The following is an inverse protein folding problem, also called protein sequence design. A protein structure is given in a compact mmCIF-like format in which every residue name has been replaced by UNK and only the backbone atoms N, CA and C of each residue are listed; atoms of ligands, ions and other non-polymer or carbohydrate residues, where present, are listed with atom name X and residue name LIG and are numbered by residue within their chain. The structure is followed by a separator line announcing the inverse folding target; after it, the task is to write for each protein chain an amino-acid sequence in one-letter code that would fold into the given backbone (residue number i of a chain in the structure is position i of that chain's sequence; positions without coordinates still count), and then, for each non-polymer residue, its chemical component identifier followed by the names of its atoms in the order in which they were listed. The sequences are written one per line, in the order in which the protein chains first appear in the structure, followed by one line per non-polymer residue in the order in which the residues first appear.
data_IF_927283941440
#
_entry.id   IF_927283941440
#
_cell.length_a   1.000
_cell.length_b   1.000
_cell.length_c   1.000
_cell.angle_alpha   90.00
_cell.angle_beta   90.00
_cell.angle_gamma   90.00
#
_symmetry.space_group_name_H-M   'P 1'
#
loop_
_entity.id
_entity.type
_entity.pdbx_description
1 polymer ?
#
# COMPACT_ATOMS: atom_id res chain seq x y z
N UNK A 1 17.55 -7.12 -24.81
CA UNK A 1 16.82 -6.53 -23.42
C UNK A 1 16.09 -7.35 -22.64
N UNK A 2 16.71 -7.53 -21.80
CA UNK A 2 15.71 -8.77 -20.10
C UNK A 2 14.74 -7.92 -20.41
N UNK A 3 13.67 -8.55 -20.48
CA UNK A 3 12.42 -8.15 -20.11
C UNK A 3 12.40 -7.79 -18.21
N UNK A 4 12.09 -6.83 -17.71
CA UNK A 4 11.92 -7.09 -16.20
C UNK A 4 10.95 -7.59 -15.61
N UNK A 5 11.01 -8.68 -14.69
CA UNK A 5 10.06 -9.46 -14.27
C UNK A 5 9.25 -9.19 -13.08
N UNK A 6 9.95 -7.68 -12.56
CA UNK A 6 9.73 -7.04 -11.23
C UNK A 6 8.19 -6.57 -10.89
N UNK A 7 7.26 -6.53 -10.39
CA UNK A 7 5.82 -6.29 -10.45
C UNK A 7 5.93 -5.01 -10.28
N UNK A 8 5.13 -4.05 -11.23
CA UNK A 8 4.97 -2.66 -11.23
C UNK A 8 4.78 -2.48 -9.49
N UNK A 9 5.33 -0.96 -9.07
CA UNK A 9 4.84 -0.78 -8.08
C UNK A 9 3.41 -0.85 -7.70
N UNK A 10 2.46 -0.43 -8.92
CA UNK A 10 0.93 -0.01 -8.36
C UNK A 10 0.86 -1.53 -8.36
N UNK A 11 1.00 -2.70 -8.64
CA UNK A 11 0.54 -3.75 -8.29
C UNK A 11 0.99 -4.33 -7.42
N UNK A 12 1.98 -4.06 -6.49
CA UNK A 12 2.11 -4.52 -4.99
C UNK A 12 1.04 -4.12 -3.97
N UNK A 13 0.63 -4.85 -3.94
CA UNK A 13 -0.73 -4.86 -2.71
C UNK A 13 -0.09 -5.29 -1.23
N UNK A 14 -0.11 -4.79 -0.21
CA UNK A 14 0.40 -4.74 1.54
C UNK A 14 -0.17 -4.93 2.23
N UNK A 15 -0.49 -6.45 2.25
CA UNK A 15 -1.64 -6.89 3.35
C UNK A 15 -1.33 -6.13 4.67
N UNK A 16 -2.09 -5.24 5.63
CA UNK A 16 -1.70 -4.62 6.80
C UNK A 16 -2.52 -5.40 7.96
N UNK A 17 -3.64 -5.93 7.63
CA UNK A 17 -4.48 -6.30 8.82
C UNK A 17 -6.16 -6.15 8.54
N UNK A 18 -6.47 -6.54 9.70
CA UNK A 18 -7.69 -6.38 10.16
C UNK A 18 -8.73 -5.51 11.00
N UNK A 19 -7.57 -5.07 11.89
CA UNK A 19 -8.18 -4.52 13.60
C UNK A 19 -7.29 -2.97 13.59
N UNK A 20 -7.38 -1.97 14.01
CA UNK A 20 -7.46 -0.87 14.64
C UNK A 20 -5.41 -0.13 14.29
N UNK A 21 -4.99 -1.43 14.43
CA UNK A 21 -3.39 -1.47 13.98
C UNK A 21 -3.10 -1.46 12.54
N UNK A 22 -4.04 -1.80 11.67
CA UNK A 22 -3.96 -1.66 10.07
C UNK A 22 -4.14 -0.54 9.80
N UNK A 23 -5.01 0.52 10.59
CA UNK A 23 -5.21 1.56 10.01
C UNK A 23 -3.72 3.16 10.72
N UNK A 24 -2.59 2.39 11.22
CA UNK A 24 -1.53 3.40 11.40
C UNK A 24 -1.03 3.34 9.90
N UNK A 25 -0.84 4.62 9.73
CA UNK A 25 -0.22 5.14 8.18
C UNK A 25 1.51 4.52 8.40
N UNK A 26 1.81 5.29 9.08
CA UNK A 26 3.13 4.82 9.19
C UNK A 26 3.50 2.95 8.73
N UNK A 27 2.83 2.39 9.38
CA UNK A 27 3.41 0.93 9.55
C UNK A 27 2.56 0.12 7.95
N UNK A 28 1.71 1.18 7.55
CA UNK A 28 1.44 0.71 6.11
C UNK A 28 2.35 1.11 4.79
N UNK A 29 3.11 2.27 4.97
CA UNK A 29 3.67 2.96 4.14
C UNK A 29 5.04 1.87 4.58
N UNK A 30 5.49 1.63 5.40
CA UNK A 30 6.89 0.72 5.84
C UNK A 30 6.48 -0.91 5.23
N UNK A 31 5.38 -1.10 5.35
CA UNK A 31 4.93 -2.68 4.94
C UNK A 31 5.32 -2.47 3.02
N UNK A 32 4.50 -1.58 3.07
CA UNK A 32 4.64 -1.89 1.41
C UNK A 32 6.34 -1.25 0.96
N UNK A 33 6.99 -0.30 0.85
CA UNK A 33 8.61 0.06 0.85
C UNK A 33 9.25 -1.81 1.38
N UNK A 34 8.77 -2.39 2.45
CA UNK A 34 9.48 -3.29 2.50
C UNK A 34 8.75 -4.38 1.44
N UNK A 35 7.73 -4.67 0.85
CA UNK A 35 7.66 -5.75 -0.18
C UNK A 35 8.13 -5.00 -1.89
N UNK A 36 7.79 -3.89 -1.72
CA UNK A 36 8.85 -2.71 -3.25
C UNK A 36 10.27 -3.29 -3.00
N UNK A 37 11.04 -2.99 -1.72
CA UNK A 37 12.60 -3.08 -1.74
C UNK A 37 12.53 -5.02 -2.44
N UNK A 38 11.70 -5.49 -1.89
CA UNK A 38 11.67 -7.21 -1.73
C UNK A 38 11.78 -7.38 -3.54
N UNK A 39 11.07 -6.76 -3.64
CA UNK A 39 10.18 -6.82 -5.24
C UNK A 39 11.44 -6.61 -6.23
N UNK A 40 12.75 -6.16 -5.38
CA UNK A 40 14.00 -5.27 -6.06
C UNK A 40 13.95 -4.06 -6.51
N UNK A 41 12.98 -3.12 -5.85
CA UNK A 41 13.14 -1.84 -6.57
C UNK A 41 13.62 -1.41 -5.26
N UNK A 42 14.71 -0.42 -5.53
CA UNK A 42 15.14 0.93 -4.98
C UNK A 42 13.88 1.83 -4.41
N UNK A 43 13.79 1.88 -3.21
CA UNK A 43 12.53 2.48 -2.62
C UNK A 43 12.76 3.64 -1.83
N UNK A 44 12.54 5.01 -1.24
CA UNK A 44 13.19 5.31 -0.45
C UNK A 44 11.86 6.81 0.15
N UNK A 45 12.06 6.86 1.02
CA UNK A 45 10.61 7.97 1.34
C UNK A 45 11.05 9.30 1.20
N UNK A 46 9.86 10.47 0.99
CA UNK A 46 9.97 11.85 0.97
C UNK A 46 9.77 12.03 1.96
N UNK A 47 10.65 12.93 3.15
CA UNK A 47 10.06 13.57 4.45
C UNK A 47 9.18 14.22 4.34
N UNK A 48 9.56 15.18 3.61
CA UNK A 48 9.01 16.40 3.65
C UNK A 48 7.35 16.32 2.67
N UNK A 49 7.30 15.18 2.33
CA UNK A 49 5.81 15.67 1.66
C UNK A 49 4.69 15.40 2.44
N UNK A 50 3.79 16.80 2.53
CA UNK A 50 2.67 16.91 2.96
C UNK A 50 1.24 15.84 2.41
N UNK A 51 0.76 15.12 3.69
CA UNK A 51 -0.20 13.96 3.03
C UNK A 51 -1.05 14.24 3.84
N UNK A 52 -2.55 13.79 2.87
CA UNK A 52 -4.15 13.99 3.76
C UNK A 52 -4.17 12.01 4.59
N UNK A 53 -3.50 12.32 6.24
CA UNK A 53 -3.66 10.96 6.93
C UNK A 53 -5.40 10.61 6.83
N UNK A 54 -6.15 11.32 6.99
CA UNK A 54 -7.56 11.15 7.01
C UNK A 54 -8.12 10.54 5.66
N UNK A 55 -7.97 11.45 4.54
CA UNK A 55 -8.13 10.11 3.62
C UNK A 55 -7.17 9.05 3.22
N UNK A 56 -6.57 8.68 4.18
CA UNK A 56 -6.13 7.10 3.68
C UNK A 56 -4.75 7.40 2.72
N UNK A 57 -3.65 8.96 2.90
CA UNK A 57 -2.49 9.24 2.96
C UNK A 57 -1.42 8.39 3.57
N UNK A 58 0.00 7.50 3.24
CA UNK A 58 0.64 7.58 4.01
C UNK A 58 1.98 8.14 4.16
N UNK A 59 2.06 8.66 2.76
CA UNK A 59 2.96 9.11 2.20
C UNK A 59 3.79 9.03 1.09
N UNK A 60 4.55 9.95 0.75
CA UNK A 60 4.89 9.64 -0.95
C UNK A 60 6.52 9.20 -0.84
N UNK A 61 7.01 8.29 -1.47
CA UNK A 61 7.86 7.48 -1.77
C UNK A 61 8.56 7.65 -3.14
N UNK A 62 9.95 7.71 -3.31
CA UNK A 62 10.52 7.47 -4.69
C UNK A 62 10.72 6.38 -4.67
N UNK A 63 10.22 5.84 -6.03
CA UNK A 63 10.98 4.50 -6.59
C UNK A 63 11.71 4.35 -7.85
N UNK A 64 12.78 4.88 -7.69
CA UNK A 64 13.96 4.70 -8.67
C UNK A 64 13.47 5.98 -10.18
N UNK A 65 13.45 6.98 -9.24
CA UNK A 65 13.42 8.29 -9.48
C UNK A 65 11.82 8.92 -9.88
N UNK A 66 10.77 8.06 -9.65
CA UNK A 66 9.01 8.11 -10.04
C UNK A 66 8.74 8.41 -8.67
N UNK A 67 8.10 8.90 -8.32
CA UNK A 67 7.19 9.03 -7.48
C UNK A 67 5.43 8.67 -6.99
N UNK A 68 5.69 7.99 -5.83
CA UNK A 68 4.50 7.02 -5.80
C UNK A 68 3.75 7.53 -4.32
N UNK A 69 2.47 7.84 -4.32
CA UNK A 69 1.58 8.32 -3.07
C UNK A 69 1.07 6.93 -2.92
N UNK A 70 1.77 6.63 -1.67
CA UNK A 70 1.37 5.10 -0.75
C UNK A 70 -0.03 5.81 -0.13
N UNK A 71 -1.00 4.71 -0.48
CA UNK A 71 -2.24 4.82 0.17
C UNK A 71 -2.61 3.61 0.92
N UNK A 72 -3.25 4.11 2.02
CA UNK A 72 -3.96 2.51 2.83
C UNK A 72 -5.85 2.64 2.50
N UNK A 73 -6.19 1.23 2.89
CA UNK A 73 -7.89 1.37 2.85
C UNK A 73 -7.79 -0.18 2.66
N UNK A 74 -9.72 -0.38 2.82
CA UNK A 74 -10.23 -1.74 2.58
C UNK A 74 -9.97 -2.44 1.27
N UNK A 75 -9.06 -2.64 0.75
CA UNK A 75 -8.94 -3.53 -0.77
C UNK A 75 -8.69 -4.96 -0.83
N UNK A 76 -8.17 -5.42 0.20
CA UNK A 76 -8.21 -6.91 0.31
C UNK A 76 -9.54 -7.62 0.86
N UNK A 77 -9.41 -8.86 -0.05
CA UNK A 77 -10.85 -10.01 0.43
C UNK A 77 -10.20 -10.70 1.23
N UNK A 78 -10.66 -11.19 2.77
CA UNK A 78 -10.38 -11.80 3.64
C UNK A 78 -11.76 -12.87 4.44
N UNK A 79 -11.00 -13.95 4.91
CA UNK A 79 -12.46 -14.82 5.52
C UNK A 79 -12.25 -14.40 7.06
N UNK A 80 -13.18 -13.60 7.57
CA UNK A 80 -13.43 -13.97 9.14
C UNK A 80 -14.11 -14.88 9.72
N UNK A 81 -13.86 -15.55 10.26
CA UNK A 81 -14.20 -16.55 11.44
C UNK A 81 -15.27 -15.98 12.79
N UNK A 82 -16.18 -16.10 13.20
CA UNK A 82 -17.28 -15.15 13.64
C UNK A 82 -18.12 -16.30 14.20
N UNK A 83 -17.41 -16.45 15.63
CA UNK A 83 -18.60 -17.22 16.43
C UNK A 83 -19.94 -16.36 17.57
N UNK A 84 -19.93 -15.51 17.36
CA UNK A 84 -20.40 -14.45 18.40
C UNK A 84 -22.15 -15.06 18.50
N UNK A 85 -22.52 -15.58 17.45
CA UNK A 85 -23.65 -16.41 17.52
C UNK A 85 -23.67 -17.97 17.95
N UNK A 86 -22.85 -18.43 18.95
CA UNK A 86 -22.53 -19.95 19.36
C UNK A 86 -22.58 -20.86 18.36
N UNK A 87 -22.30 -20.75 17.04
CA UNK A 87 -21.76 -21.37 15.86
C UNK A 87 -20.97 -20.73 15.23
N UNK A 88 -19.95 -21.33 15.19
CA UNK A 88 -18.50 -20.70 13.73
C UNK A 88 -19.20 -20.35 12.24
N UNK A 89 -19.28 -19.65 12.27
CA UNK A 89 -19.71 -18.84 10.48
C UNK A 89 -18.34 -18.52 10.06
N UNK A 90 -18.11 -18.57 8.90
CA UNK A 90 -17.20 -17.85 7.64
C UNK A 90 -17.80 -16.78 7.05
N UNK A 91 -17.47 -15.81 7.22
CA UNK A 91 -18.10 -14.40 6.77
C UNK A 91 -16.65 -13.56 6.29
N UNK A 92 -17.07 -13.43 4.47
CA UNK A 92 -16.14 -12.58 3.70
C UNK A 92 -16.02 -11.26 4.08
N UNK A 93 -14.83 -10.46 4.25
CA UNK A 93 -14.97 -9.48 4.62
C UNK A 93 -13.47 -8.64 4.14
N UNK A 94 -13.73 -7.20 3.88
CA UNK A 94 -12.66 -6.53 3.86
C UNK A 94 -11.59 -6.02 4.64
N UNK A 95 -10.47 -6.31 4.17
CA UNK A 95 -9.00 -6.55 5.30
C UNK A 95 -8.35 -4.96 4.61
N UNK A 96 -7.91 -4.12 5.52
CA UNK A 96 -7.06 -3.09 5.05
C UNK A 96 -5.82 -3.49 4.27
N UNK A 97 -5.60 -2.90 3.36
CA UNK A 97 -3.96 -2.88 2.70
C UNK A 97 -3.22 -1.68 2.44
N UNK A 98 -2.08 -1.57 1.89
CA UNK A 98 -1.57 -0.32 1.47
C UNK A 98 -1.40 -0.63 -0.21
N UNK A 99 -0.80 0.11 -1.21
CA UNK A 99 -0.70 0.47 -2.13
C UNK A 99 -0.26 1.98 -2.58
N UNK A 100 0.22 1.38 -4.26
CA UNK A 100 1.07 2.67 -4.78
C UNK A 100 0.09 3.34 -5.52
N UNK A 101 -0.06 4.65 -5.99
CA UNK A 101 -0.58 5.31 -6.84
C UNK A 101 0.64 6.43 -7.54
N UNK A 102 0.61 6.59 -8.55
CA UNK A 102 1.58 7.19 -9.30
C UNK A 102 1.77 8.91 -9.28
N UNK A 103 2.51 9.41 -9.03
CA UNK A 103 2.16 11.20 -8.40
C UNK A 103 2.32 11.94 -9.61
N UNK A 104 1.36 12.62 -10.52
CA UNK A 104 1.41 13.04 -11.91
C UNK A 104 1.60 14.35 -11.62
N UNK A 105 2.90 14.53 -11.36
CA UNK A 105 2.69 15.96 -11.85
C UNK A 105 2.95 16.64 -13.01
N UNK A 106 1.47 17.76 -13.09
CA UNK A 106 1.96 18.12 -14.06
C UNK A 106 3.50 18.62 -15.37
N UNK A 107 4.27 18.72 -14.34
CA UNK A 107 5.56 18.78 -14.88
C UNK A 107 6.68 17.23 -15.26
N UNK A 108 6.10 16.30 -14.89
CA UNK A 108 6.84 14.76 -15.16
C UNK A 108 7.09 14.64 -16.54
N UNK A 109 6.13 15.08 -17.29
CA UNK A 109 5.67 14.97 -18.65
C UNK A 109 6.83 15.79 -19.51
N UNK A 110 7.91 15.52 -19.69
CA UNK A 110 8.54 16.39 -20.78
C UNK A 110 8.97 15.46 -21.90
N UNK A 111 7.98 16.08 -23.10
CA UNK A 111 8.13 14.95 -24.38
C UNK A 111 9.63 14.37 -25.27
#
# INVERSE_FOLDING_TARGET
MAIDERPDPVQIIARVGTGFSAEQPERAIQVWMHLAAKAGWAVSRVDEASVDLDSGECGIVDVEGLRYLVRRGRRVRRTLYDDSGGRLAQRPIFGFAAWAEPVLSADSIIP
#
